data_IF_789689792498
#
_entry.id   IF_789689792498
#
_cell.length_a   1.000
_cell.length_b   1.000
_cell.length_c   1.000
_cell.angle_alpha   90.00
_cell.angle_beta   90.00
_cell.angle_gamma   90.00
#
_symmetry.space_group_name_H-M   'P 1'
#
loop_
_entity.id
_entity.type
_entity.pdbx_description
1 polymer ?
#
# COMPACT_ATOMS: atom_id res chain seq x y z
N UNK A 1 -11.05 -20.13 -11.98
CA UNK A 1 -10.48 -20.70 -10.57
C UNK A 1 -8.90 -20.08 -11.19
N UNK A 2 -8.03 -20.98 -11.62
CA UNK A 2 -6.79 -20.79 -12.25
C UNK A 2 -6.54 -19.23 -12.11
N UNK A 3 -6.88 -18.48 -13.56
CA UNK A 3 -7.24 -17.36 -13.19
C UNK A 3 -7.10 -16.34 -12.11
N UNK A 4 -7.91 -16.53 -11.09
CA UNK A 4 -7.90 -15.51 -10.23
C UNK A 4 -6.78 -15.50 -9.17
N UNK A 5 -6.36 -16.95 -9.20
CA UNK A 5 -5.13 -17.21 -8.44
C UNK A 5 -3.97 -16.46 -8.82
N UNK A 6 -4.07 -16.65 -10.42
CA UNK A 6 -3.16 -15.83 -11.28
C UNK A 6 -2.85 -14.16 -10.86
N UNK A 7 -3.90 -13.73 -11.14
CA UNK A 7 -4.70 -12.33 -10.97
C UNK A 7 -3.73 -11.83 -9.55
N UNK A 8 -4.21 -12.47 -8.42
CA UNK A 8 -3.82 -12.30 -6.66
C UNK A 8 -1.91 -12.73 -7.05
N UNK A 9 -1.41 -13.59 -7.59
CA UNK A 9 -0.08 -13.86 -7.57
C UNK A 9 0.67 -12.31 -8.52
N UNK A 10 -0.10 -12.26 -9.46
CA UNK A 10 0.58 -10.98 -10.66
C UNK A 10 0.20 -9.40 -9.77
N UNK A 11 -0.65 -9.30 -8.88
CA UNK A 11 -0.67 -7.97 -8.17
C UNK A 11 0.08 -8.02 -6.93
N UNK A 12 0.17 -9.23 -6.41
CA UNK A 12 0.99 -9.40 -5.50
C UNK A 12 2.69 -8.85 -5.97
N UNK A 13 3.01 -9.74 -6.74
CA UNK A 13 4.39 -9.01 -7.39
C UNK A 13 4.27 -7.44 -8.08
N UNK A 14 3.60 -7.06 -8.60
CA UNK A 14 3.45 -5.53 -8.64
C UNK A 14 3.78 -5.00 -7.21
N UNK A 15 2.78 -5.81 -6.63
CA UNK A 15 3.20 -4.82 -4.85
C UNK A 15 4.21 -4.69 -4.49
N UNK A 16 4.90 -5.99 -4.74
CA UNK A 16 6.53 -6.71 -4.38
C UNK A 16 7.42 -5.05 -5.09
N UNK A 17 7.29 -5.35 -6.07
CA UNK A 17 8.59 -3.70 -7.03
C UNK A 17 8.10 -2.65 -6.33
N UNK A 18 6.87 -2.27 -6.64
CA UNK A 18 5.79 -1.03 -6.14
C UNK A 18 6.38 -0.45 -4.95
N UNK A 19 6.22 -0.84 -4.20
CA UNK A 19 6.12 -0.67 -3.17
C UNK A 19 7.65 -0.03 -2.47
N UNK A 20 8.86 -0.39 -2.48
CA UNK A 20 10.10 -0.31 -2.22
C UNK A 20 10.14 0.84 -3.11
N UNK A 21 10.17 0.82 -4.29
CA UNK A 21 10.32 1.65 -5.37
C UNK A 21 9.77 3.36 -5.24
N UNK A 22 8.60 3.32 -4.51
CA UNK A 22 7.92 4.27 -3.96
C UNK A 22 8.47 4.52 -2.62
N UNK A 23 8.88 3.73 -2.02
CA UNK A 23 9.76 3.78 -0.83
C UNK A 23 10.82 5.18 -1.34
N UNK A 24 11.81 4.32 -1.60
CA UNK A 24 13.40 5.03 -2.21
C UNK A 24 12.83 6.73 -2.77
N UNK A 25 11.78 6.44 -3.80
CA UNK A 25 11.27 7.93 -3.84
C UNK A 25 10.89 8.53 -3.05
N UNK A 26 10.12 8.44 -2.16
CA UNK A 26 9.50 8.88 -0.98
C UNK A 26 10.48 9.45 -0.11
N UNK A 27 11.79 8.72 0.30
CA UNK A 27 12.79 9.27 1.14
C UNK A 27 13.19 10.79 0.78
N UNK A 28 13.16 11.43 -0.40
CA UNK A 28 12.70 12.36 -1.02
C UNK A 28 12.38 13.69 -0.04
N UNK A 29 11.16 12.97 0.49
CA UNK A 29 10.02 14.00 1.22
C UNK A 29 10.55 14.58 2.73
N UNK A 30 11.54 13.87 3.05
CA UNK A 30 12.64 14.47 4.30
C UNK A 30 13.08 15.73 3.87
N UNK A 31 13.76 15.84 2.73
CA UNK A 31 14.44 17.22 1.92
C UNK A 31 13.39 18.38 1.30
N UNK A 32 12.80 17.30 0.25
CA UNK A 32 11.74 18.31 -0.49
C UNK A 32 10.28 18.22 -0.21
N UNK A 33 9.57 18.93 -1.10
CA UNK A 33 8.09 18.47 -1.11
C UNK A 33 7.84 17.31 -2.43
N UNK A 34 7.70 16.60 -2.20
CA UNK A 34 6.97 15.70 -3.01
C UNK A 34 5.95 15.57 -4.61
N UNK A 35 6.04 15.93 -5.52
CA UNK A 35 5.33 16.15 -6.53
C UNK A 35 4.17 15.61 -6.49
N UNK A 36 2.35 15.99 -7.37
CA UNK A 36 1.64 15.60 -7.17
C UNK A 36 1.47 14.02 -8.04
N UNK A 37 2.12 14.25 -9.01
CA UNK A 37 2.69 12.79 -9.64
C UNK A 37 2.93 11.63 -8.84
N UNK A 38 3.83 11.75 -7.90
CA UNK A 38 4.08 10.83 -6.67
C UNK A 38 3.08 10.51 -5.91
N UNK A 39 2.20 11.33 -5.82
CA UNK A 39 0.90 11.36 -4.71
C UNK A 39 -0.02 10.13 -5.70
N UNK A 40 -0.54 10.46 -6.59
CA UNK A 40 -1.04 10.02 -8.04
C UNK A 40 -0.73 8.70 -8.30
N UNK A 41 0.51 8.46 -8.45
CA UNK A 41 1.56 6.77 -8.45
C UNK A 41 1.09 6.13 -6.94
N UNK A 42 1.18 6.65 -6.17
CA UNK A 42 1.04 6.06 -4.75
C UNK A 42 -0.57 5.81 -4.27
N UNK A 43 -1.15 6.52 -4.46
CA UNK A 43 -2.84 6.47 -4.95
C UNK A 43 -3.07 5.25 -5.66
N UNK A 44 -2.36 4.95 -7.06
CA UNK A 44 -2.68 3.77 -8.06
C UNK A 44 -2.07 2.61 -7.30
N UNK A 45 -1.46 2.33 -6.74
CA UNK A 45 -0.59 1.60 -5.67
C UNK A 45 -1.59 1.11 -4.60
N UNK A 46 -2.05 2.04 -3.91
CA UNK A 46 -3.33 2.28 -3.02
C UNK A 46 -3.74 0.96 -3.50
N UNK A 47 -4.75 1.17 -4.82
CA UNK A 47 -6.03 0.40 -5.59
C UNK A 47 -5.46 -0.83 -5.85
N UNK A 48 -4.07 -1.24 -6.70
CA UNK A 48 -3.61 -2.22 -6.39
C UNK A 48 -3.86 -3.05 -5.12
N UNK A 49 -3.15 -2.67 -3.63
CA UNK A 49 -3.02 -3.28 -2.82
C UNK A 49 -4.59 -3.37 -2.50
N UNK A 50 -5.73 -2.74 -2.16
CA UNK A 50 -7.19 -2.94 -1.94
C UNK A 50 -7.33 -3.95 -2.74
N UNK A 51 -7.30 -4.28 -4.67
CA UNK A 51 -7.41 -5.16 -5.03
C UNK A 51 -7.28 -6.64 -4.56
N UNK A 52 -6.01 -6.56 -4.09
CA UNK A 52 -4.92 -7.24 -3.46
C UNK A 52 -5.75 -8.45 -2.69
N UNK A 53 -6.29 -7.38 -1.77
CA UNK A 53 -6.94 -7.88 -0.38
C UNK A 53 -7.80 -8.85 -0.82
N UNK A 54 -9.03 -7.73 -1.26
CA UNK A 54 -10.52 -8.39 -1.92
C UNK A 54 -10.15 -9.44 -2.42
N UNK A 55 -9.54 -9.33 -3.56
CA UNK A 55 -9.23 -11.32 -3.84
C UNK A 55 -8.60 -12.38 -2.89
N UNK A 56 -7.41 -11.96 -2.37
CA UNK A 56 -7.39 -12.63 -1.11
C UNK A 56 -8.35 -13.05 -0.08
N UNK A 57 -9.12 -12.37 0.48
CA UNK A 57 -10.13 -12.77 1.06
C UNK A 57 -11.17 -13.97 0.50
N UNK A 58 -11.99 -12.93 -0.49
CA UNK A 58 -11.69 -14.06 -2.00
C UNK A 58 -11.88 -15.41 -2.38
N UNK A 59 -10.26 -15.20 -2.11
CA UNK A 59 -10.05 -16.59 -2.29
C UNK A 59 -9.56 -17.50 -0.97
N UNK A 60 -9.60 -16.71 -0.46
CA UNK A 60 -9.36 -17.50 1.49
C UNK A 60 -11.00 -17.95 2.04
N UNK A 61 -12.24 -17.40 1.69
CA UNK A 61 -13.17 -17.71 1.69
C UNK A 61 -13.85 -18.78 0.91
N UNK A 62 -12.97 -19.45 -0.77
CA UNK A 62 -13.11 -20.08 -1.26
C UNK A 62 -11.99 -21.65 -0.65
N UNK A 63 -11.25 -21.59 0.04
CA UNK A 63 -10.64 -22.51 0.33
C UNK A 63 -9.30 -22.53 -0.43
N UNK A 64 -9.11 -21.57 -0.87
CA UNK A 64 -7.83 -21.37 -1.99
C UNK A 64 -6.81 -20.63 -0.89
N UNK A 65 -5.82 -20.79 -1.80
CA UNK A 65 -4.62 -19.58 -0.88
C UNK A 65 -4.67 -18.05 -1.42
N UNK A 66 -4.63 -17.47 -0.43
CA UNK A 66 -3.61 -17.25 1.01
C UNK A 66 -4.21 -18.25 1.91
N UNK A 67 -3.41 -18.95 3.41
CA UNK A 67 -3.98 -19.89 3.87
C UNK A 67 -3.89 -19.34 5.31
N UNK A 68 -2.76 -18.12 5.40
CA UNK A 68 -2.77 -17.96 6.64
C UNK A 68 -3.42 -16.70 6.64
N UNK A 69 -4.34 -16.10 8.27
CA UNK A 69 -4.82 -15.45 8.46
C UNK A 69 -4.25 -13.86 9.00
N UNK A 70 -2.43 -13.81 9.14
CA UNK A 70 -1.60 -12.95 9.16
C UNK A 70 -1.52 -12.84 8.12
N UNK A 71 -1.35 -13.17 6.73
CA UNK A 71 -1.39 -12.81 5.11
C UNK A 71 -2.40 -11.81 5.00
N UNK A 72 -3.27 -12.25 5.54
CA UNK A 72 -5.17 -10.93 5.25
C UNK A 72 -5.18 -9.70 6.11
N UNK A 73 -4.32 -9.83 7.71
CA UNK A 73 -4.07 -8.65 8.42
C UNK A 73 -3.38 -8.02 7.81
N UNK A 74 -1.64 -8.21 7.63
CA UNK A 74 -0.65 -7.67 6.96
C UNK A 74 -1.16 -6.97 5.35
N UNK A 75 -1.81 -7.71 4.87
CA UNK A 75 -2.30 -6.87 2.90
C UNK A 75 -3.27 -5.94 3.74
N UNK A 76 -3.98 -5.90 4.31
CA UNK A 76 -5.21 -5.40 4.80
C UNK A 76 -4.70 -3.93 5.47
N UNK A 77 -3.38 -4.14 6.64
CA UNK A 77 -2.84 -2.60 6.95
C UNK A 77 -1.83 -2.15 6.01
N UNK A 78 -1.30 -3.02 4.89
CA UNK A 78 -0.39 -2.08 3.79
C UNK A 78 -1.61 -1.55 2.83
N UNK A 79 -2.72 -2.25 2.68
CA UNK A 79 -3.79 -1.52 1.70
C UNK A 79 -4.21 -0.02 2.24
N UNK A 80 -4.89 -0.02 3.76
CA UNK A 80 -4.85 1.00 4.74
C UNK A 80 -3.78 2.24 4.56
N UNK A 81 -3.28 2.22 5.17
CA UNK A 81 -1.36 2.38 5.22
C UNK A 81 -1.13 3.41 3.54
N UNK A 82 -1.12 2.56 2.52
CA UNK A 82 -1.16 2.86 1.82
C UNK A 82 -2.10 4.15 0.58
N UNK A 83 -3.68 3.47 1.12
CA UNK A 83 -4.37 4.42 0.68
C UNK A 83 -4.40 5.92 1.51
N UNK A 84 -4.03 5.51 3.01
CA UNK A 84 -3.73 6.90 4.42
C UNK A 84 -3.44 7.76 3.56
N UNK A 85 -1.62 7.58 3.15
CA UNK A 85 -0.66 7.89 2.35
C UNK A 85 -0.80 8.94 1.06
N UNK A 86 -1.40 8.02 0.43
CA UNK A 86 -1.83 8.44 -0.50
C UNK A 86 -2.83 9.47 -0.74
N UNK A 87 -3.37 9.73 0.65
CA UNK A 87 -4.91 10.85 0.99
C UNK A 87 -3.82 12.43 1.80
N UNK A 88 -2.57 12.29 2.01
CA UNK A 88 -1.97 13.07 2.59
C UNK A 88 -1.42 14.18 1.76
N UNK A 89 -1.21 13.88 0.49
CA UNK A 89 -1.22 15.24 -0.44
C UNK A 89 -1.96 16.42 -0.25
N UNK A 90 -1.13 17.54 0.09
CA UNK A 90 -1.55 19.14 0.17
C UNK A 90 -2.73 19.18 -0.55
N UNK A 91 -4.17 19.30 -0.21
CA UNK A 91 -5.45 19.62 -0.24
C UNK A 91 -6.06 18.28 -0.58
N UNK A 92 -5.37 17.10 -0.89
CA UNK A 92 -5.53 15.74 -0.31
C UNK A 92 -7.12 15.30 0.35
N UNK A 93 -7.86 13.98 -0.31
CA UNK A 93 -8.89 13.82 0.63
C UNK A 93 -8.61 13.99 2.31
N UNK A 94 -7.49 12.99 2.50
CA UNK A 94 -7.43 12.76 4.16
C UNK A 94 -6.89 14.06 4.51
N UNK A 95 -5.16 14.61 4.08
CA UNK A 95 -5.25 15.74 4.52
C UNK A 95 -6.20 16.98 4.76
N UNK A 96 -7.17 17.09 4.21
CA UNK A 96 -8.57 17.99 3.94
C UNK A 96 -9.23 17.76 5.44
N UNK A 97 -9.33 16.59 5.62
CA UNK A 97 -10.14 16.12 6.70
C UNK A 97 -9.57 16.22 8.46
N UNK A 98 -8.04 16.49 8.31
CA UNK A 98 -7.67 16.42 9.50
C UNK A 98 -7.88 17.90 10.03
N UNK A 99 -7.88 18.51 11.53
CA UNK A 99 -8.31 19.68 12.21
C UNK A 99 -6.92 20.42 11.38
N UNK A 100 -6.13 19.59 12.13
CA UNK A 100 -5.14 20.47 11.81
C UNK A 100 -3.80 19.84 11.02
N UNK A 101 -3.85 19.87 9.63
CA UNK A 101 -2.86 19.11 8.67
C UNK A 101 -1.52 19.71 8.98
N UNK A 102 -0.36 18.80 8.69
CA UNK A 102 0.44 19.01 8.75
C UNK A 102 1.19 19.61 7.21
N UNK A 103 2.10 20.51 7.67
CA UNK A 103 2.74 21.44 6.99
C UNK A 103 3.38 20.67 5.75
N UNK A 104 3.90 19.81 6.02
CA UNK A 104 5.17 18.92 5.55
C UNK A 104 4.68 17.45 5.55
N UNK A 105 3.47 17.31 5.06
CA UNK A 105 2.71 15.99 4.80
C UNK A 105 3.87 15.04 4.39
N UNK A 106 4.87 15.04 3.46
CA UNK A 106 6.12 14.58 2.67
C UNK A 106 6.78 13.48 3.91
N UNK A 107 7.01 13.96 4.62
CA UNK A 107 7.15 13.36 5.76
C UNK A 107 7.17 12.56 6.53
N UNK A 108 5.57 12.49 6.67
CA UNK A 108 4.99 11.23 6.85
C UNK A 108 4.61 11.00 5.82
N UNK A 109 4.65 10.77 4.83
CA UNK A 109 4.50 9.91 4.00
C UNK A 109 5.80 9.04 3.42
N UNK A 110 6.95 9.44 3.51
CA UNK A 110 8.68 9.14 3.87
C UNK A 110 8.51 7.96 4.97
N UNK A 111 7.87 8.24 6.10
CA UNK A 111 8.07 7.10 7.40
C UNK A 111 6.90 6.19 7.29
N UNK A 112 5.91 6.87 6.57
CA UNK A 112 4.76 5.52 6.42
C UNK A 112 5.33 4.34 4.96
N UNK A 113 6.22 5.37 4.34
CA UNK A 113 6.37 4.33 3.24
C UNK A 113 7.31 3.32 3.53
N UNK A 114 8.79 3.76 4.70
CA UNK A 114 9.33 2.77 5.15
C UNK A 114 8.81 1.70 6.03
N UNK A 115 7.51 2.07 6.59
CA UNK A 115 6.34 1.19 7.67
C UNK A 115 5.75 0.22 6.36
N UNK A 116 5.10 0.80 5.23
CA UNK A 116 5.04 0.03 4.28
C UNK A 116 5.70 -1.04 3.52
N UNK A 117 6.79 -0.58 3.37
CA UNK A 117 8.19 -2.01 3.05
C UNK A 117 8.01 -3.28 4.15
N UNK A 118 7.76 -2.70 5.29
CA UNK A 118 8.15 -3.72 6.53
C UNK A 118 6.67 -4.42 6.40
N UNK A 119 5.66 -3.68 6.11
CA UNK A 119 4.29 -4.35 5.92
C UNK A 119 4.58 -5.36 4.80
N UNK A 120 4.76 -5.48 4.04
CA UNK A 120 5.03 -5.60 2.47
C UNK A 120 5.66 -7.30 2.60
N UNK A 121 6.70 -7.29 3.51
CA UNK A 121 7.83 -7.98 3.91
C UNK A 121 6.93 -9.25 4.28
N UNK A 122 6.32 -8.58 5.55
CA UNK A 122 5.35 -9.11 6.13
C UNK A 122 4.72 -10.04 5.38
N UNK A 123 3.46 -9.47 4.21
CA UNK A 123 2.80 -10.23 3.79
C UNK A 123 3.42 -11.57 2.88
N UNK A 124 4.80 -10.84 2.36
CA UNK A 124 5.38 -11.82 1.53
C UNK A 124 5.76 -13.20 2.43
N UNK A 125 6.19 -13.00 3.60
CA UNK A 125 6.77 -14.14 4.21
C UNK A 125 5.47 -15.04 4.77
N UNK A 126 4.52 -14.45 5.13
CA UNK A 126 3.31 -14.87 5.33
C UNK A 126 1.84 -15.68 4.41
N UNK A 127 2.24 -15.29 3.27
CA UNK A 127 1.79 -15.62 2.02
C UNK A 127 1.80 -17.11 1.24
N UNK A 128 2.72 -18.43 2.21
CA UNK A 128 3.00 -19.55 1.94
C UNK A 128 1.77 -20.59 1.67
#
# INVERSE_FOLDING_TARGET
MPVWVFLHALLGLLLLVAVPALALVGLLGFFRPLPSRFYAALRGVAWVAILQVVLGFGLFLLGLRPKEGLHLLYGLLLAAGLHYLGGLEPGGWFHRSLKDPPKRPEVFVALGLLFAVGLMLRVYFTGR
#
